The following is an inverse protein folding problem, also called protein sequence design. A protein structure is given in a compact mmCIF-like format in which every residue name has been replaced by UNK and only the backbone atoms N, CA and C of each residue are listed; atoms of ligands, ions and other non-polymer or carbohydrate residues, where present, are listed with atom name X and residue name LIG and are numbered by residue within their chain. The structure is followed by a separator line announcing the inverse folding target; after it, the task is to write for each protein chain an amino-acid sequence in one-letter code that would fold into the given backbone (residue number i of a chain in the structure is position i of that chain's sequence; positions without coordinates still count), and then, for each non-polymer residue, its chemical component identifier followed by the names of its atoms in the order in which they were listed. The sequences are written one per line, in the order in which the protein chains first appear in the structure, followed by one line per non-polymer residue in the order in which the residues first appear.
data_IF_740418077122
#
_entry.id   IF_740418077122
#
_cell.length_a   1.000
_cell.length_b   1.000
_cell.length_c   1.000
_cell.angle_alpha   90.00
_cell.angle_beta   90.00
_cell.angle_gamma   90.00
#
_symmetry.space_group_name_H-M   'P 1'
#
loop_
_entity.id
_entity.type
_entity.pdbx_description
1 polymer ?
#
# COMPACT_ATOMS: atom_id res chain seq x y z
N UNK A 1 52.33 19.62 -80.58
CA UNK A 1 51.02 21.01 -80.83
C UNK A 1 49.85 19.94 -80.86
N UNK A 2 48.89 20.77 -80.22
CA UNK A 2 47.77 19.86 -80.61
C UNK A 2 47.45 18.67 -80.03
N UNK A 3 46.74 18.29 -78.99
CA UNK A 3 44.91 18.79 -78.88
C UNK A 3 44.51 18.04 -78.03
N UNK A 4 43.59 18.07 -76.95
CA UNK A 4 42.74 17.05 -76.48
C UNK A 4 41.70 15.84 -76.71
N UNK A 5 41.44 15.39 -76.58
CA UNK A 5 40.08 14.97 -75.68
C UNK A 5 39.93 13.91 -74.40
N UNK A 6 38.93 14.44 -73.47
CA UNK A 6 39.05 13.03 -72.58
C UNK A 6 37.23 12.09 -73.12
N UNK A 7 37.48 11.18 -73.12
CA UNK A 7 36.22 10.43 -72.90
C UNK A 7 35.82 9.50 -71.98
N UNK A 8 35.02 10.50 -70.72
CA UNK A 8 34.24 9.62 -69.59
C UNK A 8 33.59 8.79 -69.97
N UNK A 9 33.74 7.30 -69.52
CA UNK A 9 32.96 6.21 -68.98
C UNK A 9 32.16 6.23 -68.46
N UNK A 10 31.00 6.30 -68.34
CA UNK A 10 29.55 6.04 -67.70
C UNK A 10 29.49 4.94 -67.16
N UNK A 11 30.05 3.80 -65.83
CA UNK A 11 29.88 2.92 -65.03
C UNK A 11 28.46 3.21 -64.57
N UNK A 12 27.42 3.20 -64.68
CA UNK A 12 26.49 2.48 -63.83
C UNK A 12 26.90 1.97 -62.57
N UNK A 13 27.43 2.13 -61.83
CA UNK A 13 27.01 1.00 -60.01
C UNK A 13 25.80 1.53 -59.73
N UNK A 14 24.92 1.31 -59.45
CA UNK A 14 24.02 0.63 -59.33
C UNK A 14 23.86 -0.44 -57.79
N UNK A 15 24.47 -0.29 -56.98
CA UNK A 15 25.05 -1.17 -55.66
C UNK A 15 24.34 -0.50 -54.32
N UNK A 16 23.31 -0.54 -53.87
CA UNK A 16 22.80 -0.90 -52.48
C UNK A 16 22.57 0.25 -51.68
N UNK A 17 21.67 1.13 -51.63
CA UNK A 17 21.25 1.40 -50.52
C UNK A 17 19.69 0.52 -49.94
N UNK A 18 20.11 -0.91 -49.84
CA UNK A 18 19.26 -1.46 -48.77
C UNK A 18 19.45 -1.71 -47.43
N UNK A 19 20.71 -1.36 -47.20
CA UNK A 19 21.48 -2.28 -46.03
C UNK A 19 21.45 -1.11 -44.90
N UNK A 20 21.46 0.18 -44.76
CA UNK A 20 20.97 0.98 -43.37
C UNK A 20 19.36 1.12 -43.29
N UNK A 21 18.52 0.78 -43.74
CA UNK A 21 17.49 0.80 -43.16
C UNK A 21 16.88 -0.75 -42.25
N UNK A 22 17.65 -1.55 -42.76
CA UNK A 22 17.47 -2.87 -42.02
C UNK A 22 18.05 -2.92 -40.50
N UNK A 23 18.80 -2.14 -40.44
CA UNK A 23 19.36 -2.16 -38.85
C UNK A 23 18.51 -1.18 -37.87
N UNK A 24 17.81 -0.41 -38.38
CA UNK A 24 16.97 0.77 -38.00
C UNK A 24 15.48 -0.06 -37.39
N UNK A 25 15.12 -0.71 -38.02
CA UNK A 25 14.04 -1.06 -37.89
C UNK A 25 13.90 -2.63 -37.08
N UNK A 26 15.20 -2.85 -36.60
CA UNK A 26 15.35 -3.98 -35.27
C UNK A 26 15.80 -2.94 -34.41
N UNK A 27 15.98 -2.10 -33.97
CA UNK A 27 16.28 -1.29 -33.20
C UNK A 27 14.97 -1.01 -31.87
N UNK A 28 13.82 -0.71 -33.04
CA UNK A 28 12.48 -0.61 -32.42
C UNK A 28 11.96 -1.51 -32.20
N UNK A 29 11.80 -2.58 -31.97
CA UNK A 29 11.34 -3.71 -31.76
C UNK A 29 11.39 -4.58 -29.90
N UNK A 30 12.74 -3.60 -29.46
CA UNK A 30 13.28 -4.26 -28.51
C UNK A 30 12.33 -2.90 -27.25
N UNK A 31 11.24 -2.88 -27.40
CA UNK A 31 10.18 -2.71 -26.37
C UNK A 31 10.41 -3.75 -25.60
N UNK A 32 10.98 -3.44 -24.67
CA UNK A 32 10.65 -4.79 -23.45
C UNK A 32 9.42 -4.81 -23.15
N UNK A 33 8.58 -5.61 -23.29
CA UNK A 33 7.47 -5.80 -22.47
C UNK A 33 7.66 -6.21 -21.45
N UNK A 34 7.86 -4.82 -20.59
CA UNK A 34 7.71 -5.28 -19.27
C UNK A 34 6.93 -5.17 -18.73
N UNK A 35 6.71 -6.66 -18.45
CA UNK A 35 5.70 -7.49 -17.51
C UNK A 35 5.31 -6.29 -16.47
N UNK A 36 4.37 -5.97 -16.37
CA UNK A 36 4.00 -5.12 -14.82
C UNK A 36 3.66 -5.91 -13.90
N UNK A 37 4.43 -7.22 -13.47
CA UNK A 37 4.26 -8.04 -12.57
C UNK A 37 4.49 -7.44 -11.29
N UNK A 38 3.48 -7.37 -10.54
CA UNK A 38 3.69 -6.81 -9.13
C UNK A 38 4.77 -7.56 -8.59
N UNK A 39 5.69 -6.94 -7.63
CA UNK A 39 6.60 -7.35 -6.72
C UNK A 39 6.10 -7.80 -5.10
N UNK A 40 6.69 -8.87 -4.13
CA UNK A 40 5.90 -8.71 -2.96
C UNK A 40 7.08 -8.03 -1.75
N UNK A 41 6.76 -7.50 -0.85
CA UNK A 41 6.87 -7.17 0.19
C UNK A 41 6.50 -7.47 1.13
N UNK A 42 7.02 -8.76 1.83
CA UNK A 42 6.86 -9.15 3.51
C UNK A 42 7.76 -8.30 4.44
N UNK A 43 6.65 -7.80 5.42
CA UNK A 43 6.75 -6.68 6.34
C UNK A 43 8.55 -7.05 6.78
N UNK A 44 8.23 -8.40 7.29
CA UNK A 44 9.66 -8.79 8.37
C UNK A 44 11.02 -8.72 7.40
N UNK A 45 10.94 -8.35 6.17
CA UNK A 45 12.21 -8.09 5.57
C UNK A 45 12.45 -6.63 6.01
N UNK A 46 11.36 -5.93 6.43
CA UNK A 46 11.64 -4.28 7.66
C UNK A 46 11.92 -4.57 8.82
N UNK A 47 11.63 -5.33 9.50
CA UNK A 47 12.14 -5.66 10.54
C UNK A 47 10.29 -5.61 11.43
N UNK A 48 9.37 -5.93 10.74
CA UNK A 48 8.43 -6.13 11.58
C UNK A 48 7.85 -7.48 11.65
N UNK A 49 8.00 -7.99 13.31
CA UNK A 49 8.11 -9.29 13.72
C UNK A 49 6.85 -9.62 14.75
N UNK A 50 5.85 -10.75 14.09
CA UNK A 50 4.54 -10.80 15.15
C UNK A 50 5.09 -11.40 16.69
N UNK A 51 4.04 -11.35 17.47
CA UNK A 51 3.88 -11.49 18.81
C UNK A 51 5.25 -11.80 19.78
N UNK A 52 6.18 -10.14 19.20
CA UNK A 52 7.44 -9.61 20.45
C UNK A 52 7.34 -8.63 20.98
N UNK A 53 5.98 -8.26 20.78
CA UNK A 53 5.36 -7.01 21.69
C UNK A 53 6.33 -5.37 21.22
N UNK A 54 7.17 -5.43 20.28
CA UNK A 54 7.64 -4.38 19.96
C UNK A 54 6.40 -3.49 18.92
N UNK A 55 6.43 -2.54 19.09
CA UNK A 55 6.17 -1.24 18.00
C UNK A 55 6.44 -1.40 16.42
N UNK A 56 5.78 -2.13 15.24
CA UNK A 56 5.83 -2.53 14.26
C UNK A 56 5.51 -1.52 13.11
N UNK A 57 4.75 0.15 13.33
CA UNK A 57 4.69 0.96 13.17
C UNK A 57 5.60 1.42 11.95
N UNK A 58 6.98 1.77 12.16
CA UNK A 58 8.04 1.96 11.08
C UNK A 58 8.40 1.24 10.04
N UNK A 59 8.51 -0.24 10.65
CA UNK A 59 9.04 -1.41 9.55
C UNK A 59 7.69 -1.18 8.36
N UNK A 60 6.65 -1.51 9.06
CA UNK A 60 4.97 -1.88 8.46
C UNK A 60 5.19 -0.72 7.27
N UNK A 61 5.27 0.50 7.65
CA UNK A 61 5.38 1.94 7.01
C UNK A 61 6.01 1.73 5.62
N UNK A 62 7.16 1.42 5.89
CA UNK A 62 8.63 1.32 5.23
C UNK A 62 8.36 0.01 4.17
N UNK A 63 7.95 -0.50 4.50
CA UNK A 63 7.48 -1.79 3.13
C UNK A 63 6.33 -1.05 2.18
N UNK A 64 5.62 -0.42 2.88
CA UNK A 64 4.20 0.19 2.34
C UNK A 64 5.02 1.17 1.82
N UNK A 65 5.86 1.98 1.91
CA UNK A 65 6.24 3.44 1.01
C UNK A 65 6.98 1.90 -0.20
N UNK A 66 8.06 1.18 0.63
CA UNK A 66 8.82 0.64 -0.67
C UNK A 66 8.17 -0.35 -1.77
N UNK A 67 6.84 -0.75 -1.38
CA UNK A 67 5.82 -1.14 -2.22
C UNK A 67 5.30 -0.35 -3.21
N UNK A 68 5.02 1.45 -2.36
CA UNK A 68 4.73 2.18 -4.02
C UNK A 68 5.48 2.73 -4.54
N UNK A 69 6.46 3.04 -3.80
CA UNK A 69 7.31 3.22 -4.95
C UNK A 69 8.16 2.62 -6.13
N UNK A 70 7.67 0.90 -5.81
CA UNK A 70 8.15 0.23 -6.58
C UNK A 70 7.18 0.28 -8.02
N UNK A 71 6.05 0.91 -7.38
CA UNK A 71 5.24 0.98 -9.07
C UNK A 71 3.92 0.49 -8.63
N UNK A 72 2.94 -0.92 -9.50
CA UNK A 72 1.69 -0.93 -9.60
C UNK A 72 1.45 -2.45 -9.36
N UNK A 73 0.43 -2.99 -8.77
CA UNK A 73 0.21 -4.29 -8.70
C UNK A 73 0.75 -5.00 -7.92
N UNK A 74 1.93 -4.52 -6.83
CA UNK A 74 2.64 -4.73 -5.45
C UNK A 74 1.10 -5.59 -4.32
N UNK A 75 2.15 -6.27 -3.79
CA UNK A 75 1.37 -7.33 -2.37
C UNK A 75 2.37 -6.90 -1.06
N UNK A 76 1.63 -5.61 0.06
CA UNK A 76 2.70 -6.33 1.02
C UNK A 76 1.88 -7.45 2.03
N UNK A 77 3.14 -7.97 2.18
CA UNK A 77 2.39 -9.33 2.92
C UNK A 77 2.89 -9.43 4.56
N UNK A 78 1.58 -9.59 5.44
CA UNK A 78 2.02 -10.12 6.94
C UNK A 78 2.20 -11.36 7.06
N UNK A 79 2.78 -11.96 8.15
CA UNK A 79 2.71 -13.42 8.40
C UNK A 79 2.16 -13.66 9.32
N UNK A 80 1.73 -14.69 9.71
CA UNK A 80 0.70 -15.04 10.64
C UNK A 80 1.38 -14.19 11.98
N UNK A 81 0.38 -13.83 13.33
CA UNK A 81 0.61 -13.62 14.58
C UNK A 81 -0.11 -12.03 14.71
N UNK A 82 0.08 -11.62 15.84
CA UNK A 82 -0.12 -10.40 16.39
C UNK A 82 1.04 -9.46 16.02
N UNK A 83 0.71 -7.87 15.54
CA UNK A 83 1.78 -6.97 15.24
C UNK A 83 0.86 -5.94 16.10
N UNK A 84 2.01 -4.65 16.64
CA UNK A 84 1.70 -3.97 17.45
C UNK A 84 1.68 -2.35 16.74
N UNK A 85 1.00 -1.72 16.98
CA UNK A 85 0.86 -0.37 16.10
C UNK A 85 1.00 0.79 17.17
N UNK A 86 1.56 1.67 16.85
CA UNK A 86 1.76 3.12 18.21
C UNK A 86 1.15 4.51 17.37
N UNK A 87 0.81 4.10 15.99
CA UNK A 87 0.15 4.94 14.88
C UNK A 87 0.07 4.34 13.95
N UNK A 88 -1.16 5.54 13.43
CA UNK A 88 -1.57 4.76 11.96
C UNK A 88 -0.90 4.55 10.59
N UNK A 89 -0.97 3.69 9.95
CA UNK A 89 -0.20 3.89 8.56
C UNK A 89 -0.40 4.18 7.36
N UNK A 90 0.05 5.36 7.37
CA UNK A 90 -0.81 5.97 5.90
C UNK A 90 -0.40 5.73 4.42
N UNK A 91 -0.77 5.50 3.69
CA UNK A 91 -0.84 5.24 2.43
C UNK A 91 -1.47 5.95 1.16
N UNK A 92 -0.25 6.58 0.72
CA UNK A 92 -0.53 7.74 0.25
C UNK A 92 -0.03 7.31 -1.74
N UNK A 93 -1.22 7.33 -2.61
CA UNK A 93 -1.08 7.36 -4.21
C UNK A 93 -0.66 5.97 -4.94
N UNK A 94 -0.95 4.85 -3.63
CA UNK A 94 -1.12 3.89 -4.09
C UNK A 94 -1.75 2.99 -5.12
N UNK A 95 -1.06 2.54 -6.13
CA UNK A 95 -2.49 1.83 -7.42
C UNK A 95 -2.14 0.59 -7.29
N UNK A 96 -3.02 -0.35 -7.39
CA UNK A 96 -3.10 -1.68 -7.04
C UNK A 96 -2.45 -2.17 -6.12
N UNK A 97 -2.16 -1.84 -4.81
CA UNK A 97 -1.61 -1.95 -3.89
C UNK A 97 -2.46 -3.14 -3.00
N UNK A 98 -1.94 -4.46 -3.03
CA UNK A 98 -3.11 -5.43 -2.10
C UNK A 98 -2.04 -5.12 -0.46
N UNK A 99 -2.59 -4.97 0.85
CA UNK A 99 -1.72 -5.57 1.97
C UNK A 99 -2.50 -6.59 2.16
N UNK A 100 -1.68 -7.49 3.38
CA UNK A 100 -2.56 -8.87 2.93
C UNK A 100 -2.06 -9.79 4.08
N UNK A 101 -2.65 -10.12 5.04
CA UNK A 101 -2.44 -11.21 6.46
C UNK A 101 -2.14 -12.65 5.64
N UNK A 102 -2.56 -13.35 7.08
CA UNK A 102 -2.42 -14.87 6.00
C UNK A 102 -3.86 -15.21 6.57
N UNK A 103 -4.71 -14.61 7.30
CA UNK A 103 -6.52 -14.82 7.70
C UNK A 103 -6.81 -14.01 8.78
N UNK A 104 -8.21 -14.01 8.73
CA UNK A 104 -8.42 -13.14 10.02
C UNK A 104 -8.23 -13.57 11.45
N UNK A 105 -8.48 -14.76 11.62
CA UNK A 105 -7.34 -15.81 12.90
C UNK A 105 -6.38 -15.99 12.68
N UNK A 106 -5.53 -15.24 11.99
CA UNK A 106 -4.04 -15.57 11.56
C UNK A 106 -2.64 -14.51 11.90
N UNK A 107 -3.68 -13.57 11.70
CA UNK A 107 -2.84 -12.17 11.82
C UNK A 107 -4.00 -11.02 12.05
N UNK A 108 -3.24 -10.64 13.21
CA UNK A 108 -4.08 -9.51 14.00
C UNK A 108 -2.99 -7.90 14.26
N UNK A 109 -4.08 -7.06 13.88
CA UNK A 109 -3.15 -5.93 13.77
C UNK A 109 -3.80 -5.04 15.14
N UNK A 110 -2.53 -4.81 16.19
CA UNK A 110 -3.80 -4.02 17.43
C UNK A 110 -2.98 -2.65 17.30
N UNK A 111 -3.77 -1.62 17.42
CA UNK A 111 -3.22 -0.35 17.49
C UNK A 111 -3.70 -0.11 19.02
N UNK A 112 -2.62 0.53 19.25
CA UNK A 112 -2.64 0.81 21.36
C UNK A 112 -2.52 2.46 20.95
N UNK A 113 -2.80 3.16 20.18
CA UNK A 113 -2.91 4.58 20.51
C UNK A 113 -3.79 5.28 19.24
N UNK A 114 -3.67 4.96 17.50
CA UNK A 114 -4.45 5.25 16.81
C UNK A 114 -5.95 4.95 16.73
N UNK A 115 -6.77 5.71 16.29
CA UNK A 115 -8.20 5.88 16.33
C UNK A 115 -8.71 4.89 14.69
N UNK A 116 -7.65 4.91 14.18
CA UNK A 116 -7.20 4.17 12.82
C UNK A 116 -6.09 3.40 12.43
N UNK A 117 -5.81 1.93 11.78
CA UNK A 117 -5.26 1.33 11.65
C UNK A 117 -4.79 1.81 10.18
N UNK A 118 -5.20 1.79 9.00
CA UNK A 118 -4.66 2.79 7.92
C UNK A 118 -5.46 3.66 7.42
N UNK A 119 -4.52 5.06 7.16
CA UNK A 119 -5.26 5.92 6.35
C UNK A 119 -4.63 6.03 4.87
N UNK A 120 -5.67 5.88 4.01
CA UNK A 120 -5.39 5.74 2.58
C UNK A 120 -6.24 6.95 2.19
N UNK A 121 -5.63 7.79 0.96
CA UNK A 121 -5.62 8.87 0.24
C UNK A 121 -4.77 8.87 -1.11
N UNK A 122 -5.48 9.43 -1.65
CA UNK A 122 -5.43 9.43 -3.38
C UNK A 122 -4.83 7.71 -4.00
N UNK A 123 -5.45 6.35 -3.35
CA UNK A 123 -5.34 5.27 -3.61
C UNK A 123 -6.04 5.23 -5.00
N UNK A 124 -6.11 4.52 -5.58
CA UNK A 124 -6.56 3.30 -6.92
C UNK A 124 -6.21 2.02 -6.44
N UNK A 125 -7.36 1.32 -6.54
CA UNK A 125 -7.20 -0.57 -6.03
C UNK A 125 -6.40 -0.54 -5.17
N UNK A 126 -6.42 0.13 -4.51
CA UNK A 126 -5.98 -0.37 -2.68
C UNK A 126 -7.13 -1.38 -2.17
N UNK A 127 -6.37 -2.58 -2.24
CA UNK A 127 -7.22 -4.07 -1.38
C UNK A 127 -6.17 -4.18 0.15
N UNK A 128 -7.37 -4.28 1.26
CA UNK A 128 -6.62 -4.48 2.74
C UNK A 128 -7.66 -5.76 3.21
N UNK A 129 -6.78 -7.09 3.07
CA UNK A 129 -7.36 -8.42 2.86
C UNK A 129 -6.89 -9.34 4.04
N UNK A 130 -7.69 -10.46 4.38
CA UNK A 130 -7.08 -11.79 5.16
C UNK A 130 -6.32 -11.49 6.51
N UNK A 131 -6.47 -10.20 7.15
CA UNK A 131 -6.02 -9.97 8.50
C UNK A 131 -7.12 -9.77 9.48
N UNK A 132 -7.07 -9.28 10.59
CA UNK A 132 -8.22 -8.57 12.13
C UNK A 132 -7.52 -7.40 12.01
N UNK A 133 -7.95 -6.87 12.83
CA UNK A 133 -7.55 -4.91 13.50
C UNK A 133 -8.48 -4.81 14.54
N UNK A 134 -8.09 -4.77 15.49
CA UNK A 134 -8.36 -4.16 16.96
C UNK A 134 -7.36 -3.39 18.05
N UNK A 135 -8.38 -2.95 18.67
CA UNK A 135 -7.00 -1.63 19.65
C UNK A 135 -6.94 -1.70 20.91
N UNK A 136 -6.21 -2.01 21.92
CA UNK A 136 -5.90 -1.72 23.28
C UNK A 136 -5.89 -0.44 23.79
N UNK A 137 -6.70 -0.03 24.56
CA UNK A 137 -8.19 1.27 24.55
C UNK A 137 -8.80 1.34 23.29
N UNK A 138 -9.82 0.52 23.60
CA UNK A 138 -10.76 0.65 22.22
C UNK A 138 -11.27 2.28 21.76
N UNK A 139 -11.74 2.53 20.74
CA UNK A 139 -11.66 4.05 20.63
C UNK A 139 -12.85 4.81 21.34
N UNK A 140 -13.97 3.89 21.62
CA UNK A 140 -15.39 4.00 22.15
C UNK A 140 -15.38 3.49 23.75
N UNK A 141 -16.67 4.48 24.29
CA UNK A 141 -16.87 3.60 25.09
C UNK A 141 -18.02 2.91 25.46
N UNK A 142 -18.20 1.84 25.85
CA UNK A 142 -19.92 0.99 25.70
C UNK A 142 -20.31 1.10 27.34
N UNK A 143 -21.77 0.67 27.20
CA UNK A 143 -22.39 0.36 28.93
C UNK A 143 -23.87 0.43 28.46
N UNK A 144 -24.59 0.43 29.41
CA UNK A 144 -25.87 0.63 29.50
C UNK A 144 -25.99 2.18 30.28
N UNK A 145 -27.21 2.17 29.41
CA UNK A 145 -28.11 3.19 30.26
C UNK A 145 -28.43 2.59 31.45
N UNK A 146 -28.45 3.59 32.75
CA UNK A 146 -29.42 3.01 34.02
C UNK A 146 -30.09 4.21 34.46
N UNK A 147 -30.40 5.34 33.95
CA UNK A 147 -31.09 6.11 33.82
C UNK A 147 -30.80 7.15 32.70
N UNK A 148 -32.11 7.97 32.92
CA UNK A 148 -32.13 8.95 32.07
C UNK A 148 -33.51 9.97 32.82
N UNK A 149 -33.09 11.59 32.37
CA UNK A 149 -33.51 12.62 33.03
C UNK A 149 -33.79 13.61 31.11
N UNK A 150 -34.38 14.79 32.15
CA UNK A 150 -34.40 15.54 31.09
C UNK A 150 -33.32 16.37 30.90
N UNK A 151 -31.91 16.14 31.34
CA UNK A 151 -30.67 16.77 31.15
C UNK A 151 -29.47 15.87 31.08
N UNK A 152 -29.24 14.57 31.67
CA UNK A 152 -28.60 14.01 31.62
C UNK A 152 -28.84 12.52 31.80
N UNK A 153 -28.11 11.47 31.21
CA UNK A 153 -28.28 9.64 31.37
C UNK A 153 -26.74 9.27 32.51
N UNK A 154 -27.24 8.11 33.13
CA UNK A 154 -26.39 7.78 33.96
C UNK A 154 -25.63 6.46 32.67
N UNK A 155 -24.74 5.97 32.67
CA UNK A 155 -24.20 5.08 31.64
C UNK A 155 -23.56 4.32 32.91
N UNK A 156 -23.42 3.01 32.69
CA UNK A 156 -23.07 1.80 33.64
C UNK A 156 -21.90 1.17 32.35
N UNK A 157 -20.60 1.84 32.46
CA UNK A 157 -19.35 1.82 31.55
C UNK A 157 -19.53 -0.06 31.93
N UNK A 158 -18.87 -0.77 30.93
CA UNK A 158 -18.79 -2.49 30.91
C UNK A 158 -17.38 -2.55 30.70
N UNK A 159 -16.85 -3.62 31.36
CA UNK A 159 -15.78 -4.34 30.61
C UNK A 159 -15.66 -4.93 29.29
N UNK A 160 -14.44 -4.20 28.53
CA UNK A 160 -13.33 -3.83 28.46
C UNK A 160 -12.43 -2.14 28.66
N UNK A 161 -14.33 -1.23 28.11
CA UNK A 161 -14.82 -0.07 28.28
C UNK A 161 -13.80 0.36 29.18
N UNK A 162 -13.32 1.69 29.15
CA UNK A 162 -13.00 2.86 30.41
C UNK A 162 -13.86 4.30 29.44
N UNK A 163 -14.05 4.95 30.55
CA UNK A 163 -14.52 6.64 29.80
C UNK A 163 -13.55 7.56 30.79
N UNK A 164 -13.08 8.76 29.85
CA UNK A 164 -12.03 9.26 30.53
C UNK A 164 -13.27 10.56 31.65
N UNK A 165 -13.08 10.89 32.69
CA UNK A 165 -13.66 11.61 33.65
C UNK A 165 -13.42 13.00 32.78
N UNK A 166 -14.94 13.90 32.88
CA UNK A 166 -14.52 15.09 32.09
C UNK A 166 -13.91 15.64 30.53
N UNK A 167 -13.60 14.75 29.87
CA UNK A 167 -14.31 14.61 28.19
C UNK A 167 -15.17 14.43 28.27
N UNK A 168 -15.48 15.63 26.84
CA UNK A 168 -16.72 16.06 26.12
C UNK A 168 -16.93 15.23 25.37
N UNK A 169 -18.29 14.59 25.69
CA UNK A 169 -18.96 13.44 24.52
C UNK A 169 -19.42 14.08 23.29
N UNK A 170 -18.74 13.54 22.13
CA UNK A 170 -19.01 13.67 20.80
C UNK A 170 -20.67 13.30 19.93
N UNK A 171 -20.68 11.95 20.56
CA UNK A 171 -21.56 11.55 20.16
C UNK A 171 -22.15 10.24 20.71
N UNK A 172 -23.51 9.85 21.46
CA UNK A 172 -24.08 8.95 21.79
C UNK A 172 -24.72 8.01 20.79
N UNK A 173 -24.00 6.63 20.40
CA UNK A 173 -24.94 5.97 18.92
C UNK A 173 -25.61 4.74 20.12
N UNK A 174 -26.78 4.37 19.59
CA UNK A 174 -27.18 3.27 20.13
C UNK A 174 -26.79 2.11 19.39
N UNK A 175 -26.61 0.66 19.58
CA UNK A 175 -26.66 0.01 19.04
C UNK A 175 -27.74 -1.57 19.48
N UNK A 176 -28.53 -1.60 18.28
CA UNK A 176 -29.34 -2.96 18.69
C UNK A 176 -28.74 -3.94 18.38
N UNK A 177 -28.77 -4.95 19.05
CA UNK A 177 -28.85 -6.40 18.61
C UNK A 177 -30.07 -6.92 17.95
#
# INVERSE_FOLDING_TARGET
MLSRSSITIIFLLTISMKFASAWFIFMVISIQWSHIAGATFFVSSYGAFPNDNIDDTSAVQLAINKAIANGSNNVVVFQSGTYNFTSAISIYSAINLTVMGQGMQQTLLVGNSPAAMFKPLHCQGLTITSLAIDFDLLPFTAGYVVSVSTSYLDVQVVSPHRADIGRQVHAILRYNS
#
